data_IF_779510244233
#
_entry.id   IF_779510244233
#
_cell.length_a   1.000
_cell.length_b   1.000
_cell.length_c   1.000
_cell.angle_alpha   90.00
_cell.angle_beta   90.00
_cell.angle_gamma   90.00
#
_symmetry.space_group_name_H-M   'P 1'
#
loop_
_entity.id
_entity.type
_entity.pdbx_description
1 polymer ?
#
# COMPACT_ATOMS: atom_id res chain seq x y z
N UNK A 1 8.23 11.07 -0.59
CA UNK A 1 7.31 10.57 -1.49
C UNK A 1 6.41 10.89 -2.97
N UNK A 2 5.81 11.24 -2.25
CA UNK A 2 4.33 12.17 -2.89
C UNK A 2 5.21 13.11 -4.22
N UNK A 3 5.98 13.61 -4.42
CA UNK A 3 6.68 14.24 -5.39
C UNK A 3 6.70 13.67 -6.76
N UNK A 4 7.68 12.11 -6.11
CA UNK A 4 7.78 11.42 -7.21
C UNK A 4 6.52 10.52 -7.69
N UNK A 5 5.94 10.06 -6.99
CA UNK A 5 4.19 9.80 -7.83
C UNK A 5 3.34 11.14 -8.34
N UNK A 6 3.18 11.92 -7.99
CA UNK A 6 2.55 12.63 -8.81
C UNK A 6 3.49 13.03 -10.42
N UNK A 7 4.92 13.47 -10.15
CA UNK A 7 5.51 13.62 -11.75
C UNK A 7 5.29 12.26 -12.54
N UNK A 8 5.39 11.15 -11.76
CA UNK A 8 4.85 9.76 -12.51
C UNK A 8 4.04 9.77 -12.95
N UNK A 9 3.33 10.19 -12.46
CA UNK A 9 1.42 10.19 -12.55
C UNK A 9 1.81 11.04 -14.13
N UNK A 10 1.75 12.48 -14.35
CA UNK A 10 1.95 12.89 -14.86
C UNK A 10 2.70 12.72 -15.98
N UNK A 11 3.62 12.21 -16.02
CA UNK A 11 4.65 11.93 -17.02
C UNK A 11 3.74 10.55 -17.92
N UNK A 12 2.73 9.60 -16.95
CA UNK A 12 2.24 8.17 -17.43
C UNK A 12 1.06 8.49 -18.43
N UNK A 13 0.82 9.49 -17.58
CA UNK A 13 -0.87 10.00 -17.96
C UNK A 13 -0.98 11.21 -19.67
N UNK A 14 0.39 10.93 -19.68
CA UNK A 14 0.92 12.23 -20.93
C UNK A 14 1.72 11.14 -21.98
N UNK A 15 2.12 9.82 -21.05
CA UNK A 15 2.90 9.26 -22.08
C UNK A 15 1.76 8.42 -23.95
N UNK A 16 2.99 8.39 -24.59
CA UNK A 16 2.30 7.38 -25.63
C UNK A 16 2.75 5.86 -25.97
N UNK A 17 1.57 5.26 -25.25
CA UNK A 17 2.43 3.74 -25.09
C UNK A 17 2.49 2.78 -26.43
N UNK A 18 2.88 3.14 -27.58
CA UNK A 18 3.35 2.61 -28.39
C UNK A 18 5.04 2.86 -28.53
N UNK A 19 5.93 3.62 -27.79
CA UNK A 19 7.59 4.35 -27.68
C UNK A 19 7.98 3.13 -26.32
N UNK A 20 9.22 3.27 -26.59
CA UNK A 20 10.11 2.96 -25.29
C UNK A 20 9.96 3.76 -24.18
N UNK A 21 9.77 4.98 -24.34
CA UNK A 21 10.12 5.62 -23.15
C UNK A 21 8.22 6.09 -22.94
N UNK A 22 6.97 6.03 -23.40
CA UNK A 22 6.18 5.83 -22.54
C UNK A 22 6.13 4.12 -21.85
N UNK A 23 6.41 3.31 -22.47
CA UNK A 23 6.83 2.21 -21.41
C UNK A 23 7.56 2.05 -20.43
N UNK A 24 8.98 3.33 -20.26
CA UNK A 24 9.31 3.51 -19.54
C UNK A 24 8.83 4.21 -18.08
N UNK A 25 7.87 5.51 -18.64
CA UNK A 25 6.97 6.25 -17.53
C UNK A 25 5.93 5.16 -17.27
N UNK A 26 5.58 4.46 -18.00
CA UNK A 26 4.30 3.55 -16.86
C UNK A 26 5.03 2.46 -16.08
N UNK A 27 6.41 2.04 -16.07
CA UNK A 27 6.97 1.23 -15.39
C UNK A 27 7.40 1.99 -14.73
N UNK A 28 8.27 3.49 -14.48
CA UNK A 28 7.99 4.20 -13.50
C UNK A 28 7.13 4.03 -12.24
N UNK A 29 6.13 4.62 -12.66
CA UNK A 29 4.71 4.52 -12.32
C UNK A 29 4.57 3.62 -11.14
N UNK A 30 4.79 2.66 -11.77
CA UNK A 30 4.44 1.00 -11.42
C UNK A 30 5.53 0.46 -9.93
N UNK A 31 6.85 1.14 -10.40
CA UNK A 31 7.59 0.85 -9.31
C UNK A 31 7.63 2.02 -8.36
N UNK A 32 7.35 3.65 -8.32
CA UNK A 32 6.49 4.03 -7.26
C UNK A 32 5.68 3.33 -6.50
N UNK A 33 4.41 3.06 -7.13
CA UNK A 33 3.16 2.25 -6.26
C UNK A 33 3.42 1.15 -5.54
N UNK A 34 4.58 0.09 -6.72
CA UNK A 34 5.02 -0.98 -5.57
C UNK A 34 5.54 -0.38 -4.20
N UNK A 35 6.46 0.37 -4.39
CA UNK A 35 7.50 0.90 -3.66
C UNK A 35 6.42 1.78 -2.19
N UNK A 36 5.28 2.29 -2.49
CA UNK A 36 4.08 2.70 -1.70
C UNK A 36 3.57 1.45 -0.86
N UNK A 37 3.45 0.36 -1.89
CA UNK A 37 2.52 -0.62 -1.22
C UNK A 37 3.41 -1.63 -0.50
N UNK A 38 4.44 -1.58 -0.21
CA UNK A 38 5.72 -2.03 0.83
C UNK A 38 5.69 -1.36 2.08
N UNK A 39 5.33 -0.14 1.58
CA UNK A 39 5.64 1.05 2.77
C UNK A 39 4.38 0.95 4.00
N UNK A 40 3.48 1.02 2.89
CA UNK A 40 1.73 0.46 3.57
C UNK A 40 1.75 -0.31 4.45
N UNK A 41 2.34 -2.37 3.94
CA UNK A 41 2.14 -3.10 4.78
C UNK A 41 3.31 -2.92 5.84
N UNK A 42 4.65 -2.42 5.56
CA UNK A 42 5.15 -2.20 6.95
C UNK A 42 4.13 -1.32 8.22
N UNK A 43 3.63 -0.30 7.60
CA UNK A 43 2.83 0.46 8.44
C UNK A 43 1.48 -0.09 9.33
N UNK A 44 0.92 -1.30 8.04
CA UNK A 44 0.04 -2.16 8.85
C UNK A 44 0.63 -3.29 10.08
N UNK A 45 1.93 -3.46 9.66
CA UNK A 45 2.31 -4.43 10.26
C UNK A 45 3.05 -3.98 12.12
N UNK A 46 3.21 -2.55 12.04
CA UNK A 46 3.71 -1.52 12.88
C UNK A 46 2.67 -1.39 13.69
N UNK A 47 0.85 -1.37 13.22
CA UNK A 47 -0.02 -0.93 13.79
C UNK A 47 0.10 -2.01 15.25
N UNK A 48 -0.12 -1.57 16.55
CA UNK A 48 0.02 -2.76 17.89
C UNK A 48 -1.43 -3.90 17.42
N UNK A 49 -1.03 -4.65 17.88
CA UNK A 49 -1.99 -5.59 17.40
C UNK A 49 -3.18 -5.38 19.45
N UNK A 50 -4.23 -4.98 18.96
CA UNK A 50 -5.33 -4.82 20.02
C UNK A 50 -5.13 -6.24 20.79
N UNK A 51 -5.06 -6.09 22.21
CA UNK A 51 -4.80 -6.71 23.30
C UNK A 51 -6.18 -7.73 23.10
N UNK A 52 -6.51 -9.27 22.47
CA UNK A 52 -7.44 -10.19 22.93
C UNK A 52 -7.85 -10.26 24.01
N UNK A 53 -9.40 -9.76 24.51
CA UNK A 53 -9.65 -9.94 25.80
C UNK A 53 -9.90 -11.50 25.99
N UNK A 54 -8.56 -11.98 26.53
CA UNK A 54 -8.17 -13.26 26.43
C UNK A 54 -8.14 -13.33 28.84
N UNK A 55 -8.09 -12.49 29.59
CA UNK A 55 -7.89 -12.41 31.26
C UNK A 55 -9.19 -11.24 31.86
N UNK A 56 -9.99 -12.53 31.63
CA UNK A 56 -11.36 -11.65 32.59
C UNK A 56 -12.51 -13.00 32.52
N UNK A 57 -13.14 -13.58 33.72
CA UNK A 57 -13.82 -14.70 33.89
C UNK A 57 -15.18 -14.48 32.97
N UNK A 58 -15.47 -13.40 31.95
CA UNK A 58 -16.37 -12.57 31.43
C UNK A 58 -16.64 -12.12 30.06
N UNK A 59 -15.38 -12.20 29.13
CA UNK A 59 -15.40 -11.99 27.86
C UNK A 59 -14.82 -13.38 26.87
N UNK A 60 -15.28 -14.39 27.23
CA UNK A 60 -14.76 -15.69 26.52
C UNK A 60 -15.59 -16.01 25.36
N UNK A 61 -17.17 -15.05 25.54
CA UNK A 61 -17.95 -15.59 24.35
C UNK A 61 -18.33 -15.31 23.02
N UNK A 62 -17.21 -13.71 22.91
CA UNK A 62 -17.56 -13.14 22.10
C UNK A 62 -17.02 -13.02 20.62
N UNK A 63 -16.18 -13.83 20.38
CA UNK A 63 -15.04 -13.86 19.93
C UNK A 63 -15.32 -15.54 18.35
N UNK A 64 -16.84 -15.84 18.33
CA UNK A 64 -17.18 -16.63 17.98
C UNK A 64 -17.16 -17.01 16.91
N UNK A 65 -17.59 -16.07 15.65
CA UNK A 65 -17.54 -15.57 14.71
C UNK A 65 -16.87 -14.38 13.79
N UNK A 66 -15.68 -14.52 14.51
CA UNK A 66 -14.21 -13.31 13.48
C UNK A 66 -13.46 -14.85 12.90
#
# INVERSE_FOLDING_TARGET
MDAITGSATAAASSADLGTVQGNAAVAVLKKALSLQAGSATQLIEALPQPALATSGAVGTQVNRYA
#
